data_IF_843865945629
#
_entry.id   IF_843865945629
#
_cell.length_a   1.000
_cell.length_b   1.000
_cell.length_c   1.000
_cell.angle_alpha   90.00
_cell.angle_beta   90.00
_cell.angle_gamma   90.00
#
_symmetry.space_group_name_H-M   'P 1'
#
loop_
_entity.id
_entity.type
_entity.pdbx_description
1 polymer ?
#
# COMPACT_ATOMS: atom_id res chain seq x y z
N UNK A 1 -13.06 -41.74 -12.80
CA UNK A 1 -14.24 -40.78 -13.03
C UNK A 1 -13.83 -39.62 -12.61
N UNK A 2 -13.55 -38.31 -12.94
CA UNK A 2 -12.48 -37.06 -12.88
C UNK A 2 -13.66 -36.25 -11.71
N UNK A 3 -12.95 -36.04 -10.54
CA UNK A 3 -13.70 -35.08 -9.47
C UNK A 3 -12.87 -33.75 -10.24
N UNK A 4 -13.63 -33.13 -11.37
CA UNK A 4 -12.91 -32.15 -11.77
C UNK A 4 -11.91 -31.14 -10.61
N UNK A 5 -10.93 -30.80 -11.46
CA UNK A 5 -9.88 -29.83 -11.12
C UNK A 5 -10.15 -28.23 -11.53
N UNK A 6 -11.78 -28.15 -12.21
CA UNK A 6 -12.17 -27.16 -12.42
C UNK A 6 -13.13 -26.62 -10.86
N UNK A 7 -13.17 -27.42 -10.27
CA UNK A 7 -13.54 -26.49 -8.72
C UNK A 7 -12.96 -25.63 -8.02
N UNK A 8 -11.13 -25.44 -8.42
CA UNK A 8 -11.00 -24.57 -7.57
C UNK A 8 -9.84 -23.49 -8.36
N UNK A 9 -9.90 -23.08 -9.96
CA UNK A 9 -10.06 -21.99 -10.23
C UNK A 9 -9.68 -20.53 -9.47
N UNK A 10 -9.12 -19.57 -8.96
CA UNK A 10 -9.01 -19.05 -8.03
C UNK A 10 -10.00 -18.02 -8.79
N UNK A 11 -10.43 -17.45 -9.56
CA UNK A 11 -11.03 -16.34 -10.47
C UNK A 11 -12.24 -17.35 -9.70
N UNK A 12 -13.00 -18.20 -10.23
CA UNK A 12 -14.36 -18.93 -9.41
C UNK A 12 -14.79 -18.88 -8.26
N UNK A 13 -13.13 -19.01 -7.72
CA UNK A 13 -13.88 -18.80 -6.25
C UNK A 13 -13.60 -17.48 -5.53
N UNK A 14 -13.09 -16.10 -6.43
CA UNK A 14 -12.93 -14.50 -6.15
C UNK A 14 -14.85 -14.29 -6.89
N UNK A 15 -15.01 -15.27 -7.79
CA UNK A 15 -16.45 -14.49 -8.11
C UNK A 15 -17.25 -15.14 -7.09
N UNK A 16 -17.27 -16.35 -6.78
CA UNK A 16 -18.02 -16.51 -5.94
C UNK A 16 -18.15 -15.90 -4.49
N UNK A 17 -17.19 -15.59 -4.07
CA UNK A 17 -16.87 -14.71 -2.82
C UNK A 17 -17.69 -13.56 -3.11
N UNK A 18 -17.21 -12.90 -3.67
CA UNK A 18 -18.08 -11.34 -4.28
C UNK A 18 -19.29 -11.91 -4.18
N UNK A 19 -19.96 -12.51 -5.01
CA UNK A 19 -21.42 -12.84 -4.60
C UNK A 19 -21.69 -13.37 -3.83
N UNK A 20 -21.07 -13.61 -2.58
CA UNK A 20 -21.36 -14.16 -1.44
C UNK A 20 -21.70 -13.07 -0.36
N UNK A 21 -20.97 -12.24 -0.34
CA UNK A 21 -20.30 -11.15 -0.07
C UNK A 21 -21.79 -9.82 -0.38
N UNK A 22 -22.25 -9.68 -1.28
CA UNK A 22 -23.06 -9.25 -2.23
C UNK A 22 -24.55 -9.79 -1.62
N UNK A 23 -24.99 -10.76 -1.52
CA UNK A 23 -26.02 -11.46 -0.74
C UNK A 23 -26.09 -11.01 0.70
N UNK A 24 -24.57 -10.49 1.55
CA UNK A 24 -25.03 -10.23 2.84
C UNK A 24 -25.03 -8.45 3.34
N UNK A 25 -25.60 -8.00 2.33
CA UNK A 25 -25.48 -6.22 2.49
C UNK A 25 -26.48 -5.69 3.19
N UNK A 26 -26.89 -6.63 4.76
CA UNK A 26 -27.31 -6.21 5.58
C UNK A 26 -26.54 -6.77 6.74
N UNK A 27 -25.41 -5.53 6.86
CA UNK A 27 -24.01 -5.74 7.53
C UNK A 27 -24.85 -5.53 9.06
N UNK A 28 -25.97 -4.54 9.54
CA UNK A 28 -26.55 -4.20 11.03
C UNK A 28 -27.52 -5.46 11.30
N UNK A 29 -28.06 -6.50 10.58
CA UNK A 29 -28.56 -7.83 11.23
C UNK A 29 -27.35 -8.82 11.51
N UNK A 30 -25.96 -8.58 11.06
CA UNK A 30 -25.47 -9.87 11.42
C UNK A 30 -24.78 -9.05 12.87
N UNK A 31 -24.31 -10.25 13.93
CA UNK A 31 -23.43 -9.82 15.15
C UNK A 31 -22.25 -9.82 15.00
N UNK A 32 -21.67 -9.41 15.80
CA UNK A 32 -20.49 -8.62 15.76
C UNK A 32 -18.97 -9.32 14.75
N UNK A 33 -19.08 -11.00 15.45
CA UNK A 33 -18.25 -11.89 14.77
C UNK A 33 -18.80 -12.16 13.19
N UNK A 34 -19.88 -11.77 12.56
CA UNK A 34 -20.52 -12.27 11.31
C UNK A 34 -19.94 -10.61 10.73
N UNK A 35 -20.02 -9.18 11.63
CA UNK A 35 -19.25 -8.41 10.74
C UNK A 35 -18.09 -8.22 10.79
N UNK A 36 -17.15 -8.49 11.62
CA UNK A 36 -15.46 -9.16 11.35
C UNK A 36 -15.22 -10.10 10.55
N UNK A 37 -16.03 -11.61 10.36
CA UNK A 37 -15.80 -12.01 9.21
C UNK A 37 -16.05 -11.79 7.88
N UNK A 38 -17.05 -10.53 7.73
CA UNK A 38 -17.26 -10.41 6.23
C UNK A 38 -15.79 -9.12 6.17
N UNK A 39 -15.35 -8.04 7.06
CA UNK A 39 -14.58 -7.14 6.71
C UNK A 39 -13.40 -8.36 6.78
N UNK A 40 -13.08 -9.48 7.37
CA UNK A 40 -12.17 -10.16 6.94
C UNK A 40 -11.89 -10.72 5.64
N UNK A 41 -12.89 -11.51 5.22
CA UNK A 41 -13.53 -11.60 3.93
C UNK A 41 -13.40 -10.51 2.73
N UNK A 42 -13.49 -9.47 3.12
CA UNK A 42 -12.65 -8.03 2.04
C UNK A 42 -11.45 -8.05 2.10
N UNK A 43 -10.87 -7.80 3.57
CA UNK A 43 -9.29 -7.68 3.13
C UNK A 43 -8.50 -8.95 2.66
N UNK A 44 -8.99 -10.35 2.70
CA UNK A 44 -8.49 -11.38 1.53
C UNK A 44 -8.39 -11.09 0.21
N UNK A 45 -10.08 -10.50 0.13
CA UNK A 45 -9.99 -9.89 -1.68
C UNK A 45 -9.27 -9.18 -1.75
N UNK A 46 -9.05 -8.34 -1.16
CA UNK A 46 -8.27 -6.76 -1.40
C UNK A 46 -6.32 -7.64 -1.73
N UNK A 47 -6.32 -8.31 -0.69
CA UNK A 47 -4.99 -9.22 -0.73
C UNK A 47 -4.92 -9.82 -1.89
N UNK A 48 -5.75 -10.49 -2.16
CA UNK A 48 -6.20 -11.21 -3.79
C UNK A 48 -5.43 -10.06 -5.50
N UNK A 49 -6.69 -9.00 -4.94
CA UNK A 49 -6.23 -8.12 -5.96
C UNK A 49 -4.62 -7.42 -5.94
N UNK A 50 -4.24 -7.09 -4.86
CA UNK A 50 -3.15 -6.70 -4.95
C UNK A 50 -2.10 -7.91 -5.64
N UNK A 51 -1.98 -8.70 -5.20
CA UNK A 51 -1.13 -9.73 -5.25
C UNK A 51 -1.23 -10.37 -6.75
N UNK A 52 -2.71 -10.03 -7.56
CA UNK A 52 -2.70 -10.27 -8.37
C UNK A 52 -2.45 -9.59 -9.89
N UNK A 53 -2.51 -7.94 -9.22
CA UNK A 53 -2.03 -6.49 -10.31
C UNK A 53 -3.44 -6.37 -10.51
N UNK A 54 -5.04 -6.92 -9.65
CA UNK A 54 -6.22 -6.37 -10.21
C UNK A 54 -6.38 -5.04 -9.83
N UNK A 55 -7.23 -4.36 -10.93
CA UNK A 55 -7.95 -2.84 -10.49
C UNK A 55 -8.82 -2.69 -9.58
N UNK A 56 -9.63 -4.05 -9.92
CA UNK A 56 -10.57 -3.68 -8.60
C UNK A 56 -10.05 -3.83 -6.86
N UNK A 57 -8.92 -3.47 -6.72
CA UNK A 57 -8.54 -3.18 -5.44
C UNK A 57 -9.24 -1.72 -4.66
N UNK A 58 -9.68 -0.82 -6.02
CA UNK A 58 -10.63 -0.10 -5.49
C UNK A 58 -12.08 0.29 -5.42
N UNK A 59 -12.25 -0.71 -5.41
CA UNK A 59 -14.12 -1.01 -6.02
C UNK A 59 -13.76 -2.09 -4.26
N UNK A 60 -12.93 -2.96 -4.19
CA UNK A 60 -12.68 -3.45 -2.81
C UNK A 60 -12.66 -2.67 -1.99
N UNK A 61 -11.44 -1.72 -1.49
CA UNK A 61 -11.15 -0.94 -0.72
C UNK A 61 -12.14 -0.12 -0.20
N UNK A 62 -13.34 0.66 -1.40
CA UNK A 62 -14.25 1.32 -1.32
C UNK A 62 -15.54 0.75 -0.37
N UNK A 63 -15.58 -1.01 -0.63
CA UNK A 63 -16.44 -1.49 0.04
C UNK A 63 -16.31 -2.01 1.26
N UNK A 64 -14.82 -1.86 2.01
CA UNK A 64 -14.22 -2.33 3.39
C UNK A 64 -14.69 -0.50 3.92
N UNK A 65 -14.30 0.93 3.70
CA UNK A 65 -14.65 1.91 3.65
C UNK A 65 -16.02 2.03 3.82
N UNK A 66 -17.27 1.78 3.19
CA UNK A 66 -18.81 1.72 3.16
C UNK A 66 -18.91 1.07 4.80
N UNK A 67 -18.36 -0.26 4.24
CA UNK A 67 -18.69 -1.29 5.57
C UNK A 67 -18.55 -0.56 6.84
N UNK A 68 -17.12 -0.14 6.93
CA UNK A 68 -16.95 0.28 8.10
C UNK A 68 -17.82 1.81 8.71
N UNK A 69 -17.78 3.14 7.48
CA UNK A 69 -19.12 3.61 7.99
C UNK A 69 -20.64 3.25 8.61
N UNK A 70 -20.75 2.30 8.01
CA UNK A 70 -21.99 1.52 8.65
C UNK A 70 -22.30 1.06 9.59
N UNK A 71 -21.06 -0.07 10.18
CA UNK A 71 -20.62 -0.03 11.13
C UNK A 71 -20.17 0.97 12.67
N UNK A 72 -20.89 1.95 12.43
CA UNK A 72 -20.24 2.97 13.82
C UNK A 72 -18.38 3.19 13.49
N UNK A 73 -17.84 3.35 11.95
CA UNK A 73 -16.79 3.57 12.29
C UNK A 73 -15.65 1.79 12.66
N UNK A 74 -14.34 2.56 13.00
CA UNK A 74 -13.64 1.51 13.69
C UNK A 74 -14.03 0.92 15.14
N UNK A 75 -14.54 1.98 16.05
CA UNK A 75 -15.33 1.38 17.78
C UNK A 75 -15.91 0.39 17.47
N UNK A 76 -17.09 0.17 16.32
CA UNK A 76 -18.07 -0.82 16.25
C UNK A 76 -17.17 -1.89 15.56
N UNK A 77 -15.78 -2.23 15.35
CA UNK A 77 -15.27 -3.72 15.03
C UNK A 77 -14.14 -3.74 16.16
N UNK A 78 -13.63 -3.26 16.74
CA UNK A 78 -12.57 -2.99 17.54
C UNK A 78 -13.00 -4.29 18.96
N UNK A 79 -13.50 -5.16 19.02
CA UNK A 79 -13.48 -6.08 19.78
C UNK A 79 -13.00 -7.27 19.63
N UNK A 80 -12.20 -7.67 20.32
CA UNK A 80 -11.33 -8.90 20.40
C UNK A 80 -9.97 -8.28 19.56
N UNK A 81 -9.46 -9.52 19.45
CA UNK A 81 -8.11 -9.53 18.63
C UNK A 81 -8.64 -9.63 17.02
N UNK A 82 -9.19 -10.32 16.49
CA UNK A 82 -9.61 -10.08 15.33
C UNK A 82 -10.03 -8.91 15.02
N UNK A 83 -11.12 -8.25 15.53
CA UNK A 83 -11.36 -6.84 15.63
C UNK A 83 -10.38 -6.09 15.28
N UNK A 84 -9.34 -5.83 16.71
CA UNK A 84 -7.67 -5.21 16.42
C UNK A 84 -6.92 -5.09 15.18
N UNK A 85 -6.89 -6.56 14.89
CA UNK A 85 -5.99 -6.99 13.71
C UNK A 85 -6.66 -6.51 12.28
N UNK A 86 -8.20 -6.62 12.32
CA UNK A 86 -8.58 -6.59 11.36
C UNK A 86 -8.57 -4.70 10.83
N UNK A 87 -8.82 -3.93 11.95
CA UNK A 87 -8.60 -2.34 11.85
C UNK A 87 -7.17 -1.61 11.46
N UNK A 88 -6.20 -2.48 11.93
CA UNK A 88 -4.82 -2.62 12.01
C UNK A 88 -4.17 -2.69 10.75
N UNK A 89 -5.28 -3.67 9.68
CA UNK A 89 -5.29 -3.99 8.54
C UNK A 89 -5.51 -3.07 7.45
N UNK A 90 -6.49 -2.73 8.06
CA UNK A 90 -7.46 -1.52 7.23
C UNK A 90 -6.75 -0.22 6.97
N UNK A 91 -6.35 0.47 8.62
CA UNK A 91 -5.37 1.71 8.87
C UNK A 91 -3.89 1.25 7.74
N UNK A 92 -3.35 0.22 7.18
CA UNK A 92 -2.16 -0.25 6.80
C UNK A 92 -2.45 0.16 5.57
N UNK A 93 -3.53 -0.55 5.15
CA UNK A 93 -4.17 -0.09 3.41
C UNK A 93 -4.55 0.83 2.97
N UNK A 94 -5.44 2.39 3.97
CA UNK A 94 -5.46 3.72 3.82
C UNK A 94 -3.92 3.95 3.67
N UNK A 95 -3.12 3.59 4.51
CA UNK A 95 -1.56 4.49 4.16
C UNK A 95 -1.22 4.53 3.19
N UNK A 96 -1.37 3.30 2.50
CA UNK A 96 -0.62 3.04 1.01
C UNK A 96 -1.52 3.27 -0.09
N UNK A 97 -2.39 3.55 -0.50
CA UNK A 97 -4.00 3.18 -1.15
C UNK A 97 -4.15 4.80 -1.46
N UNK A 98 -3.78 5.93 0.09
CA UNK A 98 -4.78 7.27 -0.22
C UNK A 98 -3.69 8.21 -1.34
N UNK A 99 -2.36 7.78 -1.87
CA UNK A 99 -2.46 8.24 -2.78
C UNK A 99 -2.86 8.40 -4.15
N UNK A 100 -3.06 6.90 -4.38
CA UNK A 100 -3.94 6.24 -5.49
C UNK A 100 -5.56 6.98 -5.70
N UNK A 101 -5.94 7.23 -4.72
CA UNK A 101 -6.98 7.59 -4.55
C UNK A 101 -7.29 9.29 -4.44
N UNK A 102 -6.38 10.08 -4.28
CA UNK A 102 -6.14 11.75 -5.09
C UNK A 102 -5.24 12.26 -4.22
N UNK A 103 -4.37 13.19 -5.00
CA UNK A 103 -3.58 14.00 -4.14
C UNK A 103 -4.00 14.52 -2.45
N UNK A 104 -5.32 15.21 -2.63
CA UNK A 104 -5.72 15.70 -1.08
C UNK A 104 -5.83 14.78 -0.14
N UNK A 105 -6.53 13.27 -0.96
CA UNK A 105 -6.60 12.24 0.24
C UNK A 105 -5.39 11.67 0.60
N UNK A 106 -4.13 11.33 -0.07
CA UNK A 106 -2.85 11.13 0.11
C UNK A 106 -1.94 12.27 0.83
N UNK A 107 -2.41 13.65 0.92
CA UNK A 107 -1.65 15.06 1.68
C UNK A 107 -2.36 14.43 2.92
N UNK A 108 -3.14 14.80 2.99
CA UNK A 108 -4.28 14.27 4.85
C UNK A 108 -3.68 12.99 5.17
N UNK A 109 -3.62 12.42 4.47
CA UNK A 109 -2.82 10.90 5.43
C UNK A 109 -1.59 10.61 5.39
N UNK A 110 -0.49 11.06 3.93
CA UNK A 110 0.77 11.29 4.62
C UNK A 110 1.66 11.99 5.11
N UNK A 111 0.47 13.33 5.47
CA UNK A 111 1.52 14.23 5.93
C UNK A 111 0.92 14.15 8.03
N UNK A 112 0.40 13.14 8.03
CA UNK A 112 0.14 12.76 9.62
C UNK A 112 1.34 11.90 10.19
N UNK A 113 2.23 10.96 8.96
CA UNK A 113 3.02 10.37 9.33
C UNK A 113 4.58 10.97 9.37
N UNK A 114 4.57 12.02 8.79
CA UNK A 114 5.43 12.68 8.97
C UNK A 114 5.39 13.85 10.52
N UNK A 115 4.23 14.00 10.58
CA UNK A 115 4.13 15.07 12.19
C UNK A 115 4.08 13.88 12.75
N UNK A 116 3.83 12.91 13.24
CA UNK A 116 3.63 11.70 14.42
C UNK A 116 4.96 10.70 13.75
N UNK A 117 5.44 10.85 13.93
CA UNK A 117 7.17 9.53 13.93
C UNK A 117 6.19 8.36 14.69
N UNK A 118 6.01 7.04 14.56
CA UNK A 118 5.75 5.88 15.41
C UNK A 118 4.50 5.60 15.80
N UNK A 119 3.57 6.75 15.89
CA UNK A 119 2.21 6.67 16.36
C UNK A 119 1.44 7.03 15.24
N UNK A 120 1.50 7.61 14.25
CA UNK A 120 0.39 7.32 13.12
C UNK A 120 -0.09 6.08 12.78
N UNK A 121 -1.60 6.02 12.56
CA UNK A 121 -1.87 5.35 11.83
C UNK A 121 -2.11 4.66 10.75
N UNK A 122 -1.86 3.31 10.48
CA UNK A 122 -1.43 2.45 9.44
C UNK A 122 -0.27 2.17 9.12
N UNK A 123 0.64 2.75 10.34
CA UNK A 123 2.54 1.76 10.03
C UNK A 123 2.67 1.15 11.82
N UNK A 124 1.26 1.04 12.72
CA UNK A 124 1.26 0.54 13.81
C UNK A 124 1.97 -0.96 13.60
N UNK A 125 1.97 -1.21 12.36
CA UNK A 125 2.84 -2.77 12.27
C UNK A 125 4.54 -2.75 12.51
N UNK A 126 4.90 -1.60 12.26
CA UNK A 126 6.36 -0.94 12.19
C UNK A 126 6.98 -0.98 13.52
N UNK A 127 6.24 -0.11 14.53
CA UNK A 127 6.26 0.12 16.11
C UNK A 127 6.11 -0.97 17.09
N UNK A 128 5.15 -1.74 16.37
CA UNK A 128 5.15 -3.29 17.18
C UNK A 128 5.90 -4.10 16.55
N UNK A 129 6.60 -4.48 15.04
CA UNK A 129 7.74 -5.33 15.21
C UNK A 129 9.07 -4.91 15.41
N UNK A 130 8.90 -3.55 16.17
CA UNK A 130 10.34 -3.17 17.05
C UNK A 130 10.14 -4.24 17.90
N UNK A 131 8.76 -3.84 18.96
CA UNK A 131 8.80 -4.52 20.27
C UNK A 131 8.97 -5.81 20.12
N UNK A 132 8.56 -6.36 19.13
CA UNK A 132 8.56 -8.04 19.19
C UNK A 132 10.03 -8.34 18.76
N UNK A 133 10.58 -7.77 18.29
CA UNK A 133 12.37 -8.00 17.44
C UNK A 133 13.21 -6.82 17.60
N UNK A 134 13.31 -6.42 18.80
CA UNK A 134 14.48 -5.60 19.45
C UNK A 134 15.61 -6.06 18.86
N UNK A 135 16.50 -6.97 18.71
CA UNK A 135 17.54 -7.32 17.64
C UNK A 135 17.92 -6.84 16.46
N UNK A 136 16.53 -6.73 15.61
CA UNK A 136 16.77 -5.88 14.18
C UNK A 136 16.36 -4.19 14.41
N UNK A 137 16.22 -3.51 16.09
CA UNK A 137 15.81 -2.25 15.69
C UNK A 137 16.70 -1.45 14.51
N UNK A 138 18.04 -1.41 14.26
CA UNK A 138 18.73 -0.67 13.27
C UNK A 138 17.77 -1.36 11.66
N UNK A 139 16.94 -2.44 11.76
CA UNK A 139 16.63 -2.51 10.60
C UNK A 139 15.33 -1.82 10.51
N UNK A 140 14.35 -2.11 11.61
CA UNK A 140 13.40 -0.91 11.46
C UNK A 140 13.24 0.54 11.52
N UNK A 141 14.46 0.98 12.06
CA UNK A 141 14.83 2.62 11.81
C UNK A 141 14.91 2.81 10.71
N UNK A 142 16.11 2.52 9.54
CA UNK A 142 16.11 2.57 8.67
C UNK A 142 14.53 2.15 7.94
N UNK A 143 13.69 1.35 7.68
CA UNK A 143 12.71 1.32 7.21
C UNK A 143 11.77 2.24 7.65
N UNK A 144 11.33 2.69 8.83
CA UNK A 144 11.12 3.98 9.11
C UNK A 144 11.14 4.89 8.77
N UNK A 145 12.68 5.76 8.83
CA UNK A 145 13.23 6.51 8.00
C UNK A 145 12.83 6.29 6.26
N UNK A 146 13.20 5.49 5.78
CA UNK A 146 12.52 5.23 4.33
C UNK A 146 10.89 5.38 4.15
N UNK A 147 10.13 4.90 5.14
CA UNK A 147 8.75 5.49 4.81
C UNK A 147 8.32 6.79 5.00
N UNK A 148 8.96 7.64 6.23
CA UNK A 148 8.97 9.05 6.53
C UNK A 148 9.40 10.00 5.20
N UNK A 149 10.52 9.48 4.63
CA UNK A 149 11.27 10.28 3.74
C UNK A 149 10.19 9.80 2.35
N UNK A 150 9.67 9.38 2.18
CA UNK A 150 9.23 8.69 0.82
C UNK A 150 7.33 9.50 0.94
N UNK A 151 6.97 9.69 2.26
CA UNK A 151 5.66 10.50 2.51
C UNK A 151 6.02 11.98 2.21
N UNK A 152 7.11 12.31 2.64
CA UNK A 152 7.66 13.69 2.72
C UNK A 152 7.96 14.13 1.33
N UNK A 153 8.43 13.31 0.34
CA UNK A 153 8.36 13.33 -0.87
C UNK A 153 7.51 13.61 -1.56
N UNK A 154 6.88 12.53 -1.18
CA UNK A 154 5.12 12.43 -1.80
C UNK A 154 4.13 14.11 -1.68
N UNK A 155 4.05 14.08 0.19
CA UNK A 155 3.49 15.69 0.22
C UNK A 155 4.36 16.91 -0.33
N UNK A 156 5.46 16.56 -0.14
CA UNK A 156 5.91 18.15 -1.28
C UNK A 156 5.54 18.13 -2.34
N UNK A 157 5.68 16.86 -3.09
CA UNK A 157 5.43 16.86 -4.65
C UNK A 157 4.21 17.33 -5.13
N UNK A 158 3.05 16.74 -3.98
CA UNK A 158 1.53 17.01 -4.47
C UNK A 158 1.23 18.33 -4.27
N UNK A 159 1.51 18.80 -3.01
CA UNK A 159 1.76 19.98 -2.50
C UNK A 159 2.25 21.32 -3.83
N UNK A 160 3.17 20.49 -4.65
CA UNK A 160 3.74 21.81 -5.78
C UNK A 160 3.32 22.24 -6.60
N UNK A 161 3.50 23.55 -7.01
CA UNK A 161 2.40 24.35 -8.11
C UNK A 161 3.34 23.21 -9.42
N UNK A 162 2.36 23.15 -9.87
CA UNK A 162 2.72 23.04 -11.35
C UNK A 162 4.08 23.57 -12.54
N UNK A 163 5.21 22.70 -12.59
CA UNK A 163 6.40 23.06 -12.84
C UNK A 163 7.52 22.79 -11.96
N UNK A 164 7.11 23.25 -10.88
CA UNK A 164 8.29 22.89 -9.54
C UNK A 164 9.26 21.83 -9.76
N UNK A 165 10.71 22.40 -9.69
CA UNK A 165 11.87 21.27 -9.66
C UNK A 165 11.73 19.89 -8.94
N UNK A 166 12.39 18.96 -9.45
CA UNK A 166 12.79 17.94 -8.95
C UNK A 166 13.25 17.96 -8.01
N UNK A 167 13.24 16.95 -6.83
CA UNK A 167 14.13 16.85 -5.24
C UNK A 167 15.22 16.37 -5.41
N UNK A 168 15.87 16.18 -6.11
CA UNK A 168 17.32 15.37 -6.58
C UNK A 168 17.79 14.84 -5.21
N UNK A 169 17.97 16.43 -4.35
CA UNK A 169 18.64 15.98 -2.89
C UNK A 169 17.92 14.95 -2.34
N UNK A 170 16.22 14.93 -2.48
CA UNK A 170 15.65 13.99 -1.53
C UNK A 170 15.58 12.92 -1.80
N UNK A 171 15.56 12.46 -3.34
CA UNK A 171 15.70 11.49 -4.06
C UNK A 171 17.20 10.28 -3.28
N UNK A 172 18.02 11.16 -3.24
CA UNK A 172 19.49 10.85 -3.33
C UNK A 172 19.76 10.85 -1.66
N UNK A 173 18.92 11.37 -0.60
CA UNK A 173 18.97 11.06 1.01
C UNK A 173 18.24 9.58 0.75
N UNK A 174 17.27 9.72 0.53
CA UNK A 174 16.41 8.05 0.74
C UNK A 174 17.44 6.78 -0.05
N UNK A 175 17.95 7.31 -1.40
CA UNK A 175 18.60 6.29 -1.99
C UNK A 175 20.01 5.54 -0.98
N UNK A 176 20.61 6.56 -0.05
CA UNK A 176 21.60 6.63 0.75
C UNK A 176 21.10 5.27 2.37
N UNK A 177 19.92 6.09 2.10
CA UNK A 177 19.15 5.44 3.88
C UNK A 177 19.35 4.27 3.21
N UNK A 178 18.42 3.61 2.20
CA UNK A 178 17.92 2.55 1.78
C UNK A 178 19.58 1.48 1.16
N UNK A 179 19.89 2.16 0.88
CA UNK A 179 21.44 1.33 0.63
C UNK A 179 22.29 0.83 2.54
N UNK A 180 21.92 1.78 2.97
CA UNK A 180 22.39 0.76 4.63
C UNK A 180 21.37 -0.42 4.79
N UNK A 181 19.87 -0.82 4.55
CA UNK A 181 19.32 -1.75 4.67
C UNK A 181 19.84 -3.07 4.25
N UNK A 182 20.18 -4.20 5.20
CA UNK A 182 20.59 -5.48 4.35
C UNK A 182 19.64 -6.29 3.71
N UNK A 183 20.02 -6.73 2.47
CA UNK A 183 19.15 -7.14 1.46
C UNK A 183 18.50 -8.50 2.32
N UNK A 184 18.77 -9.01 3.41
CA UNK A 184 18.31 -10.11 3.89
C UNK A 184 17.27 -9.53 5.35
N UNK A 185 16.88 -7.78 5.33
CA UNK A 185 16.86 -7.61 6.40
C UNK A 185 15.17 -7.89 6.65
N UNK A 186 14.72 -8.14 8.00
CA UNK A 186 13.56 -8.41 8.75
C UNK A 186 12.52 -7.15 7.85
N UNK A 187 11.02 -6.54 7.35
CA UNK A 187 10.26 -6.08 7.01
C UNK A 187 11.15 -5.40 5.93
N UNK A 188 11.76 -5.91 4.98
CA UNK A 188 12.62 -5.61 3.60
C UNK A 188 10.97 -5.89 3.23
N UNK A 189 10.07 -6.38 2.82
CA UNK A 189 8.93 -6.68 2.01
C UNK A 189 7.86 -5.45 2.39
N UNK A 190 8.37 -4.51 3.52
CA UNK A 190 7.28 -3.18 3.13
C UNK A 190 7.83 -1.93 2.47
N UNK A 191 9.13 -2.21 2.13
CA UNK A 191 9.56 -0.92 1.36
C UNK A 191 9.38 -0.28 -0.47
N UNK A 192 8.66 -1.71 -0.74
CA UNK A 192 8.27 -1.71 -2.10
C UNK A 192 7.44 0.03 -2.61
N UNK A 193 6.35 0.00 -2.01
CA UNK A 193 5.64 0.92 -1.77
C UNK A 193 6.67 2.16 -1.38
N UNK A 194 7.10 2.38 -0.73
CA UNK A 194 7.99 3.58 -0.67
C UNK A 194 9.05 4.15 -1.96
N UNK A 195 9.77 2.77 -2.27
CA UNK A 195 10.49 2.73 -3.20
C UNK A 195 9.55 2.91 -4.53
N UNK A 196 8.37 2.89 -5.02
CA UNK A 196 7.80 3.21 -6.39
C UNK A 196 7.77 4.94 -5.74
N UNK A 197 7.12 5.36 -4.55
CA UNK A 197 6.81 6.59 -4.41
C UNK A 197 8.12 7.54 -5.41
N UNK A 198 9.25 7.16 -4.50
CA UNK A 198 10.55 7.79 -4.38
C UNK A 198 10.96 7.46 -5.91
N UNK A 199 10.76 6.71 -7.00
CA UNK A 199 11.28 6.11 -8.19
C UNK A 199 10.63 7.02 -9.10
N UNK A 200 8.92 7.37 -8.72
CA UNK A 200 8.24 8.32 -9.42
C UNK A 200 8.47 9.87 -9.60
N UNK A 201 9.49 10.42 -8.32
CA UNK A 201 10.21 11.89 -8.53
C UNK A 201 11.26 11.09 -9.06
N UNK A 202 12.12 10.54 -9.58
CA UNK A 202 13.47 10.57 -9.82
C UNK A 202 13.76 10.87 -10.83
N UNK A 203 14.26 11.99 -11.12
CA UNK A 203 14.79 13.09 -12.03
C UNK A 203 15.88 12.27 -12.95
N UNK A 204 17.07 11.23 -12.20
CA UNK A 204 18.27 11.05 -12.96
C UNK A 204 18.34 10.00 -13.45
N UNK A 205 18.73 9.29 -14.35
CA UNK A 205 18.98 7.98 -15.24
C UNK A 205 19.57 6.83 -14.18
N UNK A 206 20.01 7.48 -13.65
CA UNK A 206 21.18 6.20 -12.29
C UNK A 206 20.20 6.52 -10.96
N UNK A 207 19.52 7.11 -10.89
CA UNK A 207 18.59 6.67 -9.63
C UNK A 207 17.23 6.12 -10.28
N UNK A 208 17.17 6.36 -11.12
CA UNK A 208 16.17 5.74 -11.71
C UNK A 208 16.34 4.13 -11.75
N UNK A 209 17.11 3.58 -12.76
CA UNK A 209 18.10 2.39 -12.65
C UNK A 209 18.13 1.50 -11.30
N UNK A 210 18.77 2.35 -10.31
CA UNK A 210 18.66 1.70 -8.89
C UNK A 210 17.55 1.51 -8.53
N UNK A 211 16.65 2.10 -8.63
CA UNK A 211 15.26 2.17 -7.65
C UNK A 211 14.42 1.04 -8.42
N UNK A 212 14.21 1.17 -10.10
CA UNK A 212 13.92 -0.17 -10.48
C UNK A 212 14.62 -1.10 -10.47
N UNK A 213 15.97 -2.15 -10.24
CA UNK A 213 16.57 -2.75 -10.17
C UNK A 213 15.84 -3.39 -8.90
N UNK A 214 16.10 -2.48 -7.75
CA UNK A 214 15.65 -2.84 -6.07
C UNK A 214 13.82 -3.32 -6.42
N UNK A 215 13.25 -2.61 -6.98
CA UNK A 215 11.28 -3.20 -7.43
C UNK A 215 11.78 -4.33 -7.80
N UNK A 216 12.67 -4.77 -9.15
CA UNK A 216 12.52 -5.66 -9.79
C UNK A 216 13.49 -7.10 -9.49
N UNK A 217 14.08 -6.63 -7.96
CA UNK A 217 14.41 -7.80 -7.16
C UNK A 217 12.90 -8.64 -6.51
N UNK A 218 12.40 -7.16 -6.05
CA UNK A 218 11.27 -8.07 -4.96
C UNK A 218 10.11 -8.68 -5.73
N UNK A 219 10.17 -7.80 -7.29
CA UNK A 219 9.25 -8.63 -8.06
C UNK A 219 9.74 -9.94 -8.22
N UNK A 220 11.02 -10.56 -8.37
CA UNK A 220 11.56 -11.88 -8.44
C UNK A 220 11.42 -12.82 -6.68
N UNK A 221 11.42 -11.83 -5.77
CA UNK A 221 11.11 -12.58 -4.89
C UNK A 221 9.63 -12.92 -4.74
N UNK A 222 8.99 -12.21 -4.65
CA UNK A 222 7.53 -12.77 -4.32
C UNK A 222 6.60 -12.74 -5.77
N UNK A 223 6.99 -12.41 -6.77
CA UNK A 223 5.82 -12.81 -7.92
C UNK A 223 4.54 -12.00 -7.99
N UNK A 224 4.30 -11.01 -7.58
CA UNK A 224 3.10 -10.36 -7.17
C UNK A 224 3.57 -9.32 -8.44
N UNK A 225 1.96 -9.40 -9.34
CA UNK A 225 1.91 -9.12 -10.50
C UNK A 225 1.57 -7.72 -10.89
N UNK A 226 1.43 -6.49 -9.16
CA UNK A 226 1.42 -5.23 -9.29
C UNK A 226 2.68 -4.65 -9.51
N UNK A 227 4.39 -5.53 -9.32
CA UNK A 227 5.21 -4.78 -9.61
C UNK A 227 5.45 -4.33 -10.86
N UNK A 228 4.96 -5.54 -12.08
CA UNK A 228 5.62 -4.94 -13.34
C UNK A 228 4.51 -3.93 -14.18
N UNK A 229 3.32 -3.91 -13.51
CA UNK A 229 2.93 -2.75 -13.69
C UNK A 229 3.04 -1.17 -13.36
N UNK A 230 3.21 -1.45 -12.32
CA UNK A 230 3.66 -0.06 -11.16
C UNK A 230 5.49 0.37 -12.11
N UNK A 231 6.00 -0.94 -12.24
CA UNK A 231 7.23 0.08 -13.21
C UNK A 231 6.99 0.24 -14.29
N UNK A 232 6.26 -0.34 -15.54
CA UNK A 232 5.49 0.20 -16.80
C UNK A 232 4.97 1.58 -16.49
N UNK A 233 4.71 1.70 -15.22
CA UNK A 233 4.00 3.46 -15.08
C UNK A 233 4.73 4.15 -14.75
N UNK A 234 6.08 3.86 -14.17
CA UNK A 234 7.11 4.75 -13.75
C UNK A 234 7.82 4.86 -14.86
N UNK A 235 7.87 3.84 -15.87
CA UNK A 235 8.55 4.36 -17.02
C UNK A 235 7.80 5.28 -17.72
N UNK A 236 6.53 5.47 -17.88
CA UNK A 236 5.77 6.64 -18.89
C UNK A 236 5.90 7.83 -17.64
N UNK A 237 5.74 7.90 -16.29
CA UNK A 237 6.50 9.01 -15.64
C UNK A 237 7.56 9.60 -16.15
N UNK A 238 8.31 9.08 -16.04
CA UNK A 238 9.69 9.37 -16.66
C UNK A 238 10.79 9.83 -18.13
N UNK A 239 9.09 9.12 -19.13
CA UNK A 239 8.97 9.72 -20.03
C UNK A 239 8.76 10.88 -20.78
N UNK A 240 7.87 11.52 -19.61
CA UNK A 240 6.75 12.62 -20.04
C UNK A 240 7.38 13.37 -19.54
N UNK A 241 7.90 14.60 -20.15
CA UNK A 241 9.30 15.91 -19.92
C UNK A 241 8.42 16.85 -19.68
N UNK A 242 7.27 17.23 -19.68
CA UNK A 242 5.86 18.25 -19.17
C UNK A 242 5.71 18.05 -18.20
N UNK A 243 5.93 18.77 -16.96
CA UNK A 243 5.33 19.05 -16.17
C UNK A 243 4.19 19.15 -15.16
N UNK A 244 4.51 17.24 -15.80
CA UNK A 244 3.21 16.25 -14.97
C UNK A 244 3.74 16.17 -13.21
N UNK A 245 2.72 16.52 -12.52
CA UNK A 245 2.77 15.93 -11.21
C UNK A 245 2.57 14.81 -11.20
N UNK A 246 3.37 14.33 -10.69
CA UNK A 246 3.41 11.98 -10.52
C UNK A 246 2.52 12.17 -9.75
N UNK A 247 1.90 12.83 -8.92
CA UNK A 247 1.32 12.64 -7.64
C UNK A 247 -0.25 12.62 -8.24
N UNK A 248 -0.47 13.25 -9.28
CA UNK A 248 -1.73 13.65 -9.91
C UNK A 248 -1.82 12.22 -11.01
N UNK A 249 -1.37 11.65 -11.64
CA UNK A 249 -1.30 10.38 -12.48
C UNK A 249 -1.14 8.95 -11.58
N UNK A 250 -0.73 9.22 -9.92
CA UNK A 250 -1.11 7.79 -9.82
C UNK A 250 -2.77 8.15 -9.17
N UNK A 251 -3.58 8.34 -9.45
CA UNK A 251 -4.70 8.37 -9.65
C UNK A 251 -4.95 7.18 -10.92
N UNK A 252 -4.54 7.11 -12.08
CA UNK A 252 -5.07 5.99 -12.71
C UNK A 252 -3.74 5.38 -12.95
N UNK A 253 -2.67 5.16 -11.64
CA UNK A 253 -2.45 3.74 -11.55
C UNK A 253 -3.44 2.62 -11.43
N UNK A 254 -3.55 1.30 -12.48
CA UNK A 254 -4.55 0.46 -11.96
C UNK A 254 -4.16 -0.59 -11.01
N UNK A 255 -2.71 -1.13 -10.31
CA UNK A 255 -2.86 -1.52 -9.58
C UNK A 255 -2.09 -1.40 -8.06
N UNK A 256 -2.55 -1.79 -7.11
CA UNK A 256 -2.04 -1.15 -5.60
C UNK A 256 -0.81 -1.86 -5.28
N UNK A 257 0.00 -1.40 -5.33
CA UNK A 257 1.65 -1.18 -4.96
C UNK A 257 1.76 -1.63 -3.51
N UNK A 258 2.58 -2.63 -3.31
CA UNK A 258 2.58 -2.99 -1.63
C UNK A 258 4.12 -3.87 -1.52
#
# INVERSE_FOLDING_TARGET
>A
MNVSDQALEPIVIYHKAIRNLRKRQDLNSQDIFGQQSILLSLLVLLVSAVVSGSSDFRTIFGLIETCLHSLNGEEGILHGELGTFIIRQIRKYRGYVSPLLGPGQGVRRLSQSVAKPYTSDGWEDISVNCQLYPHFENAWSIIYALNEQACNIYVSRALANPGSPSRIDLVTEFINTLKRLPPDSPGLYMVPWTIFLVAAEAPEPDQRQFLEGVLLNHYKRNGFANLPVALRFLQKVWSNQTYWNWAQALTELPVFVV
#
